data_IF_592310264634
#
_entry.id   IF_592310264634
#
_cell.length_a   1.000
_cell.length_b   1.000
_cell.length_c   1.000
_cell.angle_alpha   90.00
_cell.angle_beta   90.00
_cell.angle_gamma   90.00
#
_symmetry.space_group_name_H-M   'P 1'
#
loop_
_entity.id
_entity.type
_entity.pdbx_description
1 polymer ?
#
# COMPACT_ATOMS: atom_id res chain seq x y z
N UNK A 1 -28.39 1.74 6.73
CA UNK A 1 -27.23 2.39 5.87
C UNK A 1 -27.58 3.58 5.33
N UNK A 2 -26.99 4.74 6.37
CA UNK A 2 -27.21 5.86 5.68
C UNK A 2 -25.85 6.25 4.29
N UNK A 3 -27.01 7.04 3.07
CA UNK A 3 -26.05 7.13 2.01
C UNK A 3 -24.93 8.10 2.12
N UNK A 4 -23.79 8.00 2.11
CA UNK A 4 -22.50 9.05 2.62
C UNK A 4 -22.55 9.53 1.17
N UNK A 5 -23.55 10.49 0.88
CA UNK A 5 -22.84 11.48 -0.12
C UNK A 5 -21.97 12.22 0.28
N UNK A 6 -21.07 11.29 0.06
CA UNK A 6 -19.51 12.29 -0.20
C UNK A 6 -19.33 12.76 -1.27
N UNK A 7 -19.61 14.47 -1.08
CA UNK A 7 -19.44 15.26 -2.23
C UNK A 7 -18.20 15.49 -2.39
N UNK A 8 -16.99 15.39 -1.25
CA UNK A 8 -15.92 16.07 -1.47
C UNK A 8 -14.65 14.64 -1.41
N UNK A 9 -13.57 14.03 -2.07
CA UNK A 9 -12.97 13.57 -1.92
C UNK A 9 -11.15 14.22 -1.55
N UNK A 10 -10.06 12.86 -1.70
CA UNK A 10 -8.90 13.71 -1.39
C UNK A 10 -8.11 14.45 -2.47
N UNK A 11 -8.55 14.12 -4.09
CA UNK A 11 -8.58 14.98 -5.03
C UNK A 11 -9.09 16.94 -4.73
N UNK A 12 -9.58 16.83 -3.71
CA UNK A 12 -10.12 18.21 -3.00
C UNK A 12 -10.00 18.45 -2.01
N UNK A 13 -8.87 17.67 -1.63
CA UNK A 13 -8.01 18.31 -0.44
C UNK A 13 -6.64 19.26 -0.59
N UNK A 14 -7.11 20.40 -0.72
CA UNK A 14 -5.14 21.20 -0.66
C UNK A 14 -4.40 21.29 0.80
N UNK A 15 -5.10 21.00 2.19
CA UNK A 15 -4.47 20.86 3.15
C UNK A 15 -3.58 19.63 3.62
N UNK A 16 -3.74 19.02 3.00
CA UNK A 16 -3.03 17.46 3.35
C UNK A 16 -2.51 17.31 4.58
N UNK A 17 -3.29 17.51 5.76
CA UNK A 17 -3.28 17.38 7.07
C UNK A 17 -2.45 16.06 7.29
N UNK A 18 -2.83 15.13 6.81
CA UNK A 18 -2.36 13.62 7.37
C UNK A 18 -1.00 13.46 6.89
N UNK A 19 -0.54 14.50 5.74
CA UNK A 19 0.92 13.87 5.84
C UNK A 19 2.15 14.90 6.92
N UNK A 20 1.35 15.31 7.52
CA UNK A 20 1.97 15.65 8.93
C UNK A 20 1.54 15.09 10.06
N UNK A 21 0.71 14.45 10.25
CA UNK A 21 -0.26 13.47 10.86
C UNK A 21 -0.92 14.50 12.24
N UNK A 22 -1.15 15.71 11.57
CA UNK A 22 -2.34 16.66 12.29
C UNK A 22 -3.67 16.60 12.14
N UNK A 23 -4.43 16.34 13.23
CA UNK A 23 -5.93 16.17 12.35
C UNK A 23 -7.02 17.34 12.59
N UNK A 24 -6.02 18.20 12.75
CA UNK A 24 -6.37 20.01 13.28
C UNK A 24 -6.19 20.64 11.94
N UNK A 25 -5.70 20.40 11.19
CA UNK A 25 -5.36 20.42 9.97
C UNK A 25 -6.00 20.20 8.56
N UNK A 26 -6.71 18.76 8.96
CA UNK A 26 -8.07 18.00 8.25
C UNK A 26 -8.98 18.86 7.53
N UNK A 27 -9.16 18.61 6.41
CA UNK A 27 -10.86 19.79 6.01
C UNK A 27 -12.10 18.80 6.88
N UNK A 28 -13.10 18.99 7.12
CA UNK A 28 -14.11 18.46 7.64
C UNK A 28 -14.38 17.07 6.71
N UNK A 29 -14.20 17.30 5.55
CA UNK A 29 -14.85 16.14 4.94
C UNK A 29 -13.38 14.88 4.87
N UNK A 30 -12.43 14.97 5.22
CA UNK A 30 -10.90 13.93 5.56
C UNK A 30 -11.11 12.42 5.74
N UNK A 31 -11.34 12.18 4.87
CA UNK A 31 -11.82 10.08 4.98
C UNK A 31 -10.75 9.77 6.31
N UNK A 32 -9.68 10.33 6.57
CA UNK A 32 -8.75 9.57 7.60
C UNK A 32 -9.29 10.16 9.01
N UNK A 33 -9.53 11.14 8.87
CA UNK A 33 -10.08 11.32 10.17
C UNK A 33 -11.53 11.05 10.65
N UNK A 34 -12.40 11.04 9.32
CA UNK A 34 -13.85 10.23 9.25
C UNK A 34 -13.69 9.03 9.36
N UNK A 35 -12.87 8.22 8.97
CA UNK A 35 -12.96 6.54 9.05
C UNK A 35 -13.75 6.01 10.62
N UNK A 36 -14.39 4.97 9.93
CA UNK A 36 -15.08 4.34 11.37
C UNK A 36 -14.11 3.69 12.05
N UNK A 37 -13.86 3.65 12.80
CA UNK A 37 -12.65 3.34 14.07
C UNK A 37 -12.56 2.27 13.97
N UNK A 38 -14.27 1.42 14.44
CA UNK A 38 -14.46 0.02 14.60
C UNK A 38 -13.70 -0.72 13.32
N UNK A 39 -13.97 -0.38 12.37
CA UNK A 39 -13.32 -1.02 10.58
C UNK A 39 -11.94 -0.72 10.76
N UNK A 40 -10.92 0.37 11.28
CA UNK A 40 -9.91 0.43 11.56
C UNK A 40 -9.11 -0.71 12.19
N UNK A 41 -9.77 -0.62 13.40
CA UNK A 41 -9.52 -1.24 14.68
C UNK A 41 -9.49 -2.98 14.09
N UNK A 42 -10.67 -3.46 13.52
CA UNK A 42 -10.46 -4.85 12.56
C UNK A 42 -9.78 -5.49 12.05
N UNK A 43 -9.01 -4.14 11.10
CA UNK A 43 -8.21 -4.27 9.78
C UNK A 43 -6.76 -4.04 10.60
N UNK A 44 -6.49 -3.17 11.35
CA UNK A 44 -5.07 -3.13 12.20
C UNK A 44 -5.20 -4.74 13.25
N UNK A 45 -6.32 -5.46 13.49
CA UNK A 45 -5.62 -6.61 14.03
C UNK A 45 -5.83 -7.72 13.09
N UNK A 46 -6.06 -7.52 12.28
CA UNK A 46 -5.44 -8.55 11.25
C UNK A 46 -4.20 -8.03 10.46
N UNK A 47 -3.31 -6.98 10.72
CA UNK A 47 -1.79 -7.16 10.43
C UNK A 47 -0.96 -7.25 11.43
N UNK A 48 -1.58 -7.42 12.76
CA UNK A 48 -0.85 -7.67 14.24
C UNK A 48 -1.03 -8.80 14.36
N UNK A 49 -1.65 -9.92 14.06
CA UNK A 49 -2.29 -11.16 14.42
C UNK A 49 -1.88 -11.88 13.39
N UNK A 50 -2.44 -11.82 12.13
CA UNK A 50 -2.39 -12.85 11.16
C UNK A 50 -0.76 -13.24 10.65
N UNK A 51 -0.38 -14.47 10.51
CA UNK A 51 1.13 -14.47 10.51
C UNK A 51 1.53 -14.22 8.93
N UNK A 52 0.63 -13.99 8.35
CA UNK A 52 0.96 -14.05 6.53
C UNK A 52 0.76 -12.67 6.43
N UNK A 53 -0.38 -12.27 6.41
CA UNK A 53 -0.63 -10.69 6.22
C UNK A 53 0.46 -9.82 6.82
N UNK A 54 0.72 -10.07 8.10
CA UNK A 54 1.32 -9.17 9.23
C UNK A 54 2.90 -9.30 8.68
N UNK A 55 3.11 -10.67 8.12
CA UNK A 55 4.34 -10.67 7.46
C UNK A 55 4.47 -9.66 6.33
N UNK A 56 3.99 -10.03 5.83
CA UNK A 56 4.00 -9.27 4.40
C UNK A 56 3.80 -7.26 4.48
N UNK A 57 3.06 -7.38 5.14
CA UNK A 57 2.82 -5.97 5.50
C UNK A 57 4.35 -5.12 6.34
N UNK A 58 5.04 -6.18 7.25
CA UNK A 58 6.20 -5.68 7.83
C UNK A 58 7.49 -5.64 6.71
N UNK A 59 7.54 -7.06 5.75
CA UNK A 59 8.73 -6.95 4.77
C UNK A 59 8.44 -5.93 4.06
N UNK A 60 7.50 -5.66 3.46
CA UNK A 60 7.45 -4.83 2.50
C UNK A 60 8.02 -3.62 2.86
N UNK A 61 7.26 -2.90 4.57
CA UNK A 61 7.44 -2.02 4.81
C UNK A 61 9.14 -1.76 4.96
N UNK A 62 9.75 -2.30 5.71
CA UNK A 62 11.55 -2.71 5.75
C UNK A 62 12.04 -2.56 4.86
N UNK A 63 12.09 -2.92 3.51
CA UNK A 63 12.25 -2.75 2.35
C UNK A 63 12.16 -1.25 1.75
N UNK A 64 11.20 -0.80 2.16
CA UNK A 64 11.04 0.71 1.71
C UNK A 64 11.99 1.38 2.70
N UNK A 65 11.86 1.22 3.97
CA UNK A 65 12.35 1.90 4.62
C UNK A 65 14.05 1.86 4.68
N UNK A 66 14.62 0.63 4.04
CA UNK A 66 16.08 -0.03 3.84
C UNK A 66 16.55 0.54 2.57
N UNK A 67 16.00 1.20 1.83
CA UNK A 67 16.26 1.12 0.34
C UNK A 67 15.66 2.30 -0.46
N UNK A 68 15.05 2.92 0.40
CA UNK A 68 14.75 4.48 -0.65
C UNK A 68 15.14 5.32 -1.11
N UNK A 69 14.85 5.39 -1.86
CA UNK A 69 16.01 6.24 -2.69
C UNK A 69 16.91 5.63 -4.09
N UNK A 70 17.56 4.36 -2.99
CA UNK A 70 18.13 3.43 -3.30
C UNK A 70 18.25 2.28 -4.67
N UNK A 71 17.47 1.66 -4.44
CA UNK A 71 16.82 0.80 -5.27
C UNK A 71 15.82 1.22 -5.66
N UNK A 72 15.51 0.76 -7.25
CA UNK A 72 14.30 0.46 -7.97
C UNK A 72 12.89 0.00 -6.93
N UNK A 73 11.90 0.16 -8.02
CA UNK A 73 10.37 -0.48 -7.67
C UNK A 73 10.89 -2.26 -7.92
N UNK A 74 11.54 -2.24 -9.69
CA UNK A 74 11.65 -3.85 -9.54
C UNK A 74 12.66 -4.49 -9.02
N UNK A 75 13.85 -3.93 -7.94
CA UNK A 75 14.68 -3.90 -7.33
C UNK A 75 13.85 -4.44 -5.93
N UNK A 76 13.57 -3.37 -5.01
CA UNK A 76 12.86 -4.09 -4.08
C UNK A 76 11.86 -4.74 -4.14
N UNK A 77 11.04 -4.79 -5.33
CA UNK A 77 9.99 -6.27 -5.45
C UNK A 77 11.42 -7.51 -5.44
N UNK A 78 12.29 -7.26 -6.34
CA UNK A 78 13.14 -9.00 -6.09
C UNK A 78 13.11 -8.94 -4.46
N UNK A 79 13.43 -8.17 -4.07
CA UNK A 79 14.11 -8.32 -2.36
C UNK A 79 12.94 -8.56 -1.49
N UNK A 80 12.10 -8.24 -1.73
CA UNK A 80 10.82 -8.84 -1.40
C UNK A 80 10.76 -9.51 -1.36
N UNK A 81 10.24 -10.50 -2.37
CA UNK A 81 10.07 -11.98 -3.44
C UNK A 81 11.16 -12.38 -2.38
N UNK A 82 12.98 -12.63 -2.62
CA UNK A 82 13.68 -13.13 -1.78
C UNK A 82 13.23 -13.48 0.00
N UNK A 83 13.18 -11.95 0.67
CA UNK A 83 13.22 -12.29 1.98
C UNK A 83 12.04 -13.11 2.57
N UNK A 84 10.65 -13.24 1.34
CA UNK A 84 9.56 -14.03 1.63
C UNK A 84 9.87 -15.37 1.45
N UNK A 85 10.85 -16.08 0.85
CA UNK A 85 11.06 -16.95 0.07
C UNK A 85 10.16 -17.58 -0.99
N UNK A 86 9.33 -16.74 -1.80
CA UNK A 86 8.87 -17.22 -2.92
C UNK A 86 9.41 -18.05 -3.97
N UNK A 87 9.28 -19.06 -4.51
CA UNK A 87 9.68 -19.47 -5.38
C UNK A 87 8.55 -19.30 -6.71
N UNK A 88 7.68 -19.27 -6.92
CA UNK A 88 6.81 -19.21 -8.01
C UNK A 88 5.78 -17.81 -7.94
N UNK A 89 6.04 -16.66 -9.16
CA UNK A 89 5.55 -15.64 -8.82
C UNK A 89 4.78 -15.39 -9.86
N UNK A 90 3.59 -15.20 -9.93
CA UNK A 90 2.15 -14.96 -11.18
C UNK A 90 2.32 -13.42 -11.28
N UNK A 91 2.11 -12.97 -12.32
CA UNK A 91 2.14 -11.62 -12.90
C UNK A 91 1.23 -11.09 -14.07
N UNK A 92 0.07 -10.71 -13.49
CA UNK A 92 -1.50 -9.83 -13.96
C UNK A 92 -1.22 -9.27 -14.59
N UNK A 93 -1.43 -8.59 -15.67
CA UNK A 93 -1.40 -7.27 -16.15
C UNK A 93 -2.97 -7.22 -17.63
N UNK A 94 -2.69 -6.13 -17.83
CA UNK A 94 -3.60 -5.89 -18.98
C UNK A 94 -2.64 -5.90 -20.40
N UNK A 95 -3.17 -6.05 -21.59
CA UNK A 95 -2.62 -6.08 -23.09
C UNK A 95 -1.70 -5.01 -23.56
N UNK A 96 -1.94 -4.12 -23.04
CA UNK A 96 -1.67 -2.72 -23.37
C UNK A 96 -0.28 -3.01 -22.44
N UNK A 97 0.27 -4.04 -21.59
CA UNK A 97 1.37 -3.56 -20.55
C UNK A 97 1.92 -4.89 -20.64
N UNK A 98 2.02 -5.94 -21.81
CA UNK A 98 2.55 -7.32 -22.12
C UNK A 98 4.19 -7.00 -22.34
N UNK A 99 4.22 -6.00 -23.26
CA UNK A 99 5.76 -5.72 -23.02
C UNK A 99 7.00 -5.81 -21.89
N UNK A 100 5.90 -4.80 -20.89
CA UNK A 100 6.96 -4.71 -19.96
C UNK A 100 6.63 -6.50 -18.88
N UNK A 101 5.25 -6.22 -18.46
CA UNK A 101 5.24 -7.43 -18.28
C UNK A 101 6.87 -9.23 -18.58
N UNK A 102 6.53 -9.23 -19.98
CA UNK A 102 8.01 -10.03 -20.70
C UNK A 102 8.82 -9.53 -19.95
N UNK A 103 9.68 -8.53 -20.10
CA UNK A 103 10.76 -7.88 -19.38
C UNK A 103 10.99 -8.42 -17.80
N UNK A 104 9.85 -7.73 -17.10
CA UNK A 104 10.02 -7.93 -15.90
C UNK A 104 10.02 -9.96 -15.33
N UNK A 105 9.17 -10.06 -16.10
CA UNK A 105 9.21 -12.00 -16.08
C UNK A 105 10.51 -12.62 -16.80
N UNK A 106 11.61 -11.69 -17.32
CA UNK A 106 12.94 -12.23 -17.77
C UNK A 106 13.80 -11.92 -16.53
N UNK A 107 13.42 -10.51 -16.22
CA UNK A 107 14.16 -10.13 -14.76
C UNK A 107 14.15 -11.03 -13.83
N UNK A 108 13.08 -12.05 -13.40
CA UNK A 108 12.61 -12.65 -12.40
C UNK A 108 13.28 -14.31 -12.38
N UNK A 109 13.72 -14.49 -13.50
CA UNK A 109 14.55 -15.71 -14.32
C UNK A 109 16.05 -15.84 -13.41
#
# INVERSE_FOLDING_TARGET
MSELKCTHSCSDCSRLGCRSASEEQSPPFCLTTNVDKALLEETLEIYRNDPEQGLIARTSACIEGEFYGRLTRVEETIEFIKRMGYKKIGIASCVGLMREASIFARILK
#
